data_IF_009420769825
#
_entry.id   IF_009420769825
#
_cell.length_a   1.000
_cell.length_b   1.000
_cell.length_c   1.000
_cell.angle_alpha   90.00
_cell.angle_beta   90.00
_cell.angle_gamma   90.00
#
_symmetry.space_group_name_H-M   'P 1'
#
loop_
_entity.id
_entity.type
_entity.pdbx_description
1 polymer ?
#
# COMPACT_ATOMS: atom_id res chain seq x y z
N UNK A 1 17.67 1.61 8.10
CA UNK A 1 16.24 1.84 8.09
C UNK A 1 15.34 2.80 7.36
N UNK A 2 14.51 2.26 6.52
CA UNK A 2 14.53 3.16 5.50
C UNK A 2 13.08 3.34 5.74
N UNK A 3 12.26 4.43 5.05
CA UNK A 3 10.74 4.85 5.52
C UNK A 3 10.26 5.03 4.10
N UNK A 4 9.56 4.85 3.45
CA UNK A 4 8.77 5.11 2.25
C UNK A 4 7.50 6.25 2.22
N UNK A 5 7.33 7.45 1.81
CA UNK A 5 6.26 8.05 1.49
C UNK A 5 5.63 7.96 0.37
N UNK A 6 4.68 6.96 0.79
CA UNK A 6 4.10 6.74 -1.06
C UNK A 6 2.72 7.65 -0.80
N UNK A 7 1.81 8.20 0.23
CA UNK A 7 0.88 8.81 0.47
C UNK A 7 1.61 10.28 -0.01
N UNK A 8 2.79 10.30 0.23
CA UNK A 8 3.77 11.90 -0.87
C UNK A 8 3.11 11.88 -2.45
N UNK A 9 3.17 10.78 -2.79
CA UNK A 9 3.18 10.76 -4.00
C UNK A 9 1.93 10.46 -5.10
N UNK A 10 0.60 10.49 -3.92
CA UNK A 10 -0.88 10.78 -4.40
C UNK A 10 -1.21 12.30 -4.32
N UNK A 11 -0.40 12.90 -2.63
CA UNK A 11 -0.93 14.02 -2.35
C UNK A 11 0.08 15.05 -3.28
N UNK A 12 1.52 14.66 -3.63
CA UNK A 12 1.78 16.02 -3.95
C UNK A 12 2.85 15.67 -5.42
N UNK A 13 2.66 14.43 -5.97
CA UNK A 13 2.82 13.74 -6.69
C UNK A 13 2.95 14.55 -8.45
N UNK A 14 1.67 15.52 -8.64
CA UNK A 14 1.78 16.32 -10.05
C UNK A 14 2.58 17.04 -9.76
N UNK A 15 2.58 17.83 -8.21
CA UNK A 15 3.66 19.29 -8.41
C UNK A 15 5.19 18.52 -8.53
N UNK A 16 5.72 17.28 -7.64
CA UNK A 16 6.87 16.36 -8.03
C UNK A 16 7.38 16.71 -9.39
N UNK A 17 6.52 16.08 -10.36
CA UNK A 17 5.89 15.61 -11.35
C UNK A 17 6.54 17.27 -12.07
N UNK A 18 5.51 18.08 -12.09
CA UNK A 18 5.07 19.19 -13.58
C UNK A 18 6.26 20.24 -13.11
N UNK A 19 6.63 20.48 -12.13
CA UNK A 19 6.91 21.72 -11.46
C UNK A 19 7.91 21.83 -10.98
N UNK A 20 8.59 19.95 -10.11
CA UNK A 20 10.05 20.12 -9.31
C UNK A 20 11.26 19.09 -10.07
N UNK A 21 10.85 18.61 -10.41
CA UNK A 21 11.95 17.35 -10.73
C UNK A 21 11.63 16.92 -12.27
N UNK A 22 10.73 17.08 -12.79
CA UNK A 22 10.07 16.73 -14.03
C UNK A 22 9.86 15.14 -13.95
N UNK A 23 9.16 14.18 -14.75
CA UNK A 23 8.78 13.25 -15.17
C UNK A 23 9.87 11.71 -14.68
N UNK A 24 11.72 11.90 -15.18
CA UNK A 24 11.81 10.93 -14.55
C UNK A 24 12.37 10.67 -13.04
N UNK A 25 12.89 11.74 -12.89
CA UNK A 25 12.90 11.99 -11.43
C UNK A 25 11.40 11.82 -10.17
N UNK A 26 10.80 12.35 -10.97
CA UNK A 26 9.80 12.15 -9.72
C UNK A 26 8.94 10.64 -10.00
N UNK A 27 9.63 9.70 -10.88
CA UNK A 27 8.84 8.61 -10.56
C UNK A 27 10.02 7.60 -9.63
N UNK A 28 11.20 8.48 -9.17
CA UNK A 28 11.74 8.04 -7.64
C UNK A 28 11.40 8.42 -6.85
N UNK A 29 10.65 9.15 -6.66
CA UNK A 29 10.35 9.65 -5.37
C UNK A 29 9.60 7.97 -4.37
N UNK A 30 9.90 8.04 -3.06
CA UNK A 30 9.42 6.97 -2.52
C UNK A 30 9.89 5.61 -3.10
N UNK A 31 11.12 5.15 -3.47
CA UNK A 31 11.25 4.11 -4.85
C UNK A 31 11.15 2.98 -3.53
N UNK A 32 9.97 2.53 -3.19
CA UNK A 32 10.01 1.05 -2.41
C UNK A 32 9.89 -0.35 -3.59
N UNK A 33 9.36 -0.32 -4.62
CA UNK A 33 10.48 -1.40 -5.09
C UNK A 33 11.68 -1.55 -5.30
N UNK A 34 12.96 -0.84 -5.49
CA UNK A 34 14.04 -1.13 -5.35
C UNK A 34 14.43 -1.17 -3.90
N UNK A 35 13.77 -1.03 -2.74
CA UNK A 35 13.72 -1.33 -1.50
C UNK A 35 13.66 -3.13 -1.46
N UNK A 36 12.27 -3.59 -2.04
CA UNK A 36 11.89 -5.12 -2.30
C UNK A 36 13.11 -5.74 -2.94
N UNK A 37 13.38 -5.34 -4.13
CA UNK A 37 14.24 -5.90 -5.08
C UNK A 37 15.88 -6.02 -4.29
N UNK A 38 16.40 -5.13 -3.61
CA UNK A 38 17.64 -4.88 -3.33
C UNK A 38 17.47 -5.84 -1.55
N UNK A 39 16.45 -6.40 -1.36
CA UNK A 39 16.07 -7.09 0.08
C UNK A 39 15.88 -6.20 1.23
N UNK A 40 15.91 -5.04 1.21
CA UNK A 40 15.94 -3.95 2.36
C UNK A 40 14.16 -3.78 2.81
N UNK A 41 14.23 -4.30 4.07
CA UNK A 41 13.06 -3.76 4.65
C UNK A 41 12.80 -2.25 5.38
N UNK A 42 11.98 -2.26 4.77
CA UNK A 42 11.06 -0.77 4.70
C UNK A 42 10.11 -0.93 5.61
N UNK A 43 9.23 0.64 5.67
CA UNK A 43 7.91 0.90 6.28
C UNK A 43 7.39 1.89 5.31
N UNK A 44 5.96 1.86 6.05
CA UNK A 44 5.37 3.27 5.20
C UNK A 44 4.97 4.45 6.37
N UNK A 45 5.09 5.28 6.05
CA UNK A 45 5.10 6.59 6.90
C UNK A 45 3.95 7.61 6.83
N UNK A 46 3.75 8.39 7.22
CA UNK A 46 2.15 9.35 6.54
C UNK A 46 2.68 10.56 6.81
N UNK A 47 3.94 11.04 7.73
CA UNK A 47 4.40 12.37 7.93
C UNK A 47 3.10 13.51 8.50
N UNK A 48 2.36 12.50 9.95
CA UNK A 48 1.36 13.14 10.35
C UNK A 48 1.37 15.04 10.38
N UNK A 49 0.14 15.31 9.69
CA UNK A 49 0.29 16.88 9.96
C UNK A 49 0.64 17.34 7.65
N UNK A 50 1.33 16.36 7.41
CA UNK A 50 2.06 16.66 5.88
C UNK A 50 0.95 16.00 4.98
N UNK A 51 0.52 14.82 5.31
CA UNK A 51 -0.75 13.98 4.96
C UNK A 51 -1.73 12.98 6.40
N UNK A 52 -2.95 12.93 6.25
CA UNK A 52 -3.23 12.27 7.32
C UNK A 52 -3.02 11.04 7.56
N UNK A 53 -2.86 10.59 8.75
CA UNK A 53 -2.61 8.99 8.83
C UNK A 53 -3.96 8.04 8.34
N UNK A 54 -3.30 7.60 7.30
CA UNK A 54 -4.68 6.56 6.49
C UNK A 54 -3.33 5.34 6.35
N UNK A 55 -3.72 4.13 7.04
CA UNK A 55 -2.35 2.86 6.41
C UNK A 55 -3.10 1.97 5.13
N UNK A 56 -4.55 2.10 5.02
CA UNK A 56 -5.23 1.98 3.55
C UNK A 56 -5.19 2.79 2.36
N UNK A 57 -4.61 3.95 2.88
CA UNK A 57 -4.25 5.11 1.11
C UNK A 57 -2.56 5.46 1.39
N UNK A 58 -2.22 4.91 2.51
CA UNK A 58 -0.48 4.18 1.89
C UNK A 58 -0.36 2.85 1.30
N UNK A 59 -1.04 2.26 1.27
CA UNK A 59 -0.95 0.86 1.08
C UNK A 59 -1.41 1.08 -0.51
N UNK A 60 -2.71 1.82 -0.94
CA UNK A 60 -3.28 2.13 -2.34
C UNK A 60 -2.16 3.03 -2.93
N UNK A 61 -1.76 4.01 -2.39
CA UNK A 61 -0.54 4.80 -2.80
C UNK A 61 0.67 4.07 -3.59
N UNK A 62 1.23 2.52 -2.22
CA UNK A 62 1.98 2.09 -2.55
C UNK A 62 2.05 1.17 -3.89
N UNK A 63 0.62 0.59 -4.15
CA UNK A 63 0.44 -0.43 -5.26
C UNK A 63 0.17 0.15 -6.30
N UNK A 64 -0.53 1.75 -6.48
CA UNK A 64 -0.81 2.08 -7.38
C UNK A 64 -0.25 3.45 -8.67
N UNK A 65 0.68 4.11 -7.18
CA UNK A 65 0.86 5.10 -7.14
C UNK A 65 0.53 6.45 -8.37
N UNK A 66 -0.72 6.46 -7.93
CA UNK A 66 -2.07 7.30 -8.68
C UNK A 66 -1.73 8.48 -7.97
N UNK A 67 -1.80 10.31 -8.45
CA UNK A 67 -2.26 10.87 -7.69
C UNK A 67 -3.68 11.27 -7.72
N UNK A 68 -3.61 11.97 -6.54
CA UNK A 68 -5.01 12.75 -5.73
C UNK A 68 -5.44 13.59 -7.35
N UNK A 69 -4.71 14.63 -8.15
CA UNK A 69 -5.80 14.66 -8.89
C UNK A 69 -6.01 14.14 -10.26
N UNK A 70 -5.24 13.15 -10.35
CA UNK A 70 -5.61 11.92 -11.34
C UNK A 70 -7.33 11.18 -11.53
N UNK A 71 -7.90 11.38 -10.13
CA UNK A 71 -9.07 11.63 -10.14
C UNK A 71 -10.41 12.73 -10.20
N UNK A 72 -9.27 13.89 -10.14
CA UNK A 72 -10.28 15.61 -10.09
C UNK A 72 -10.33 15.91 -11.95
N UNK A 73 -9.21 15.68 -12.52
CA UNK A 73 -9.07 16.65 -13.62
C UNK A 73 -8.55 15.26 -14.77
N UNK A 74 -9.71 15.49 -15.77
CA UNK A 74 -8.94 15.09 -17.32
C UNK A 74 -7.72 15.22 -17.54
N UNK A 75 -7.02 14.25 -17.25
CA UNK A 75 -5.47 14.67 -17.40
C UNK A 75 -4.74 14.07 -15.94
N UNK A 76 -4.77 13.97 -15.41
CA UNK A 76 -3.78 13.40 -14.18
C UNK A 76 -3.05 12.19 -14.14
N UNK A 77 -2.25 12.53 -13.47
CA UNK A 77 -0.85 12.15 -14.01
C UNK A 77 -0.52 10.59 -13.00
N UNK A 78 -0.31 9.58 -13.62
CA UNK A 78 0.61 8.46 -12.53
C UNK A 78 1.79 8.63 -12.95
N UNK A 79 2.50 8.34 -11.19
CA UNK A 79 3.88 8.83 -11.17
C UNK A 79 4.60 7.31 -10.97
N UNK A 80 4.31 6.65 -12.24
CA UNK A 80 4.83 5.37 -12.53
C UNK A 80 4.86 5.26 -13.71
N UNK A 81 6.10 4.10 -14.48
CA UNK A 81 5.93 3.90 -15.74
C UNK A 81 5.07 2.78 -16.27
N UNK A 82 3.74 2.76 -15.59
CA UNK A 82 2.93 1.61 -15.59
C UNK A 82 2.59 1.77 -17.10
N UNK A 83 1.79 0.81 -17.87
CA UNK A 83 1.72 0.06 -18.72
C UNK A 83 0.40 0.63 -19.38
N UNK A 84 -0.60 1.16 -17.98
CA UNK A 84 -1.61 1.85 -18.29
C UNK A 84 -1.60 3.67 -18.63
N UNK A 85 -0.19 4.07 -18.74
CA UNK A 85 0.01 5.27 -19.55
C UNK A 85 0.48 4.90 -20.80
N UNK A 86 -0.55 5.19 -21.92
CA UNK A 86 -0.05 4.86 -22.66
C UNK A 86 1.08 5.99 -23.34
N UNK A 87 1.42 6.69 -22.93
CA UNK A 87 2.44 8.10 -23.47
C UNK A 87 3.87 7.78 -22.90
N UNK A 88 3.94 7.02 -21.27
CA UNK A 88 5.07 6.25 -20.72
C UNK A 88 5.71 4.97 -21.40
N UNK A 89 4.71 4.27 -21.79
CA UNK A 89 5.47 2.97 -22.75
C UNK A 89 5.93 3.73 -24.12
N UNK A 90 5.33 4.98 -24.75
CA UNK A 90 6.10 5.35 -25.81
C UNK A 90 7.37 5.74 -25.60
N UNK A 91 7.23 6.53 -24.46
CA UNK A 91 8.78 7.14 -24.18
C UNK A 91 10.00 6.08 -23.90
N UNK A 92 9.11 4.83 -23.13
CA UNK A 92 9.94 3.82 -22.95
C UNK A 92 10.79 3.29 -24.17
N UNK A 93 9.94 3.06 -25.22
CA UNK A 93 10.40 2.34 -26.46
C UNK A 93 11.45 3.37 -27.16
N UNK A 94 11.03 4.61 -27.14
CA UNK A 94 12.16 5.57 -27.77
C UNK A 94 13.20 5.50 -27.13
N UNK A 95 13.50 5.33 -25.72
CA UNK A 95 14.80 5.77 -25.33
C UNK A 95 15.01 3.99 -24.59
N UNK A 96 14.55 2.86 -24.86
CA UNK A 96 15.54 1.90 -25.14
C UNK A 96 16.74 1.58 -26.40
N UNK A 97 16.31 2.50 -27.19
CA UNK A 97 17.47 2.99 -28.20
C UNK A 97 18.56 3.93 -28.45
N UNK A 98 18.65 4.57 -27.30
CA UNK A 98 19.35 5.58 -27.06
C UNK A 98 20.82 5.08 -26.01
N UNK A 99 20.91 3.59 -25.73
CA UNK A 99 22.01 3.24 -25.09
C UNK A 99 22.56 3.75 -23.89
N UNK A 100 21.98 5.14 -23.41
CA UNK A 100 22.34 5.81 -21.89
C UNK A 100 21.59 5.55 -20.85
N UNK A 101 21.90 5.20 -19.92
CA UNK A 101 21.44 5.23 -18.63
C UNK A 101 20.13 5.24 -18.26
N UNK A 102 19.02 4.34 -18.88
CA UNK A 102 17.93 4.40 -18.96
C UNK A 102 17.04 3.83 -17.42
N UNK A 103 17.51 2.85 -17.32
CA UNK A 103 16.99 2.40 -16.15
C UNK A 103 16.25 2.49 -15.18
N UNK A 104 17.23 3.60 -14.59
CA UNK A 104 16.82 4.11 -13.59
C UNK A 104 15.65 5.26 -13.54
N UNK A 105 15.14 5.55 -14.40
CA UNK A 105 14.07 6.67 -14.23
C UNK A 105 12.64 5.85 -15.03
N UNK A 106 12.73 5.21 -15.45
CA UNK A 106 11.47 4.38 -16.04
C UNK A 106 11.40 2.74 -15.06
N UNK A 107 12.15 2.46 -14.02
CA UNK A 107 11.79 1.83 -13.35
C UNK A 107 10.28 1.63 -12.46
N UNK A 108 9.40 0.41 -12.49
CA UNK A 108 8.28 0.48 -11.94
C UNK A 108 8.37 0.57 -9.79
N UNK A 109 7.79 1.15 -9.74
CA UNK A 109 8.16 1.88 -8.23
C UNK A 109 6.76 1.00 -7.37
N UNK A 110 5.58 0.22 -8.18
CA UNK A 110 4.46 -0.29 -7.71
C UNK A 110 5.25 -1.46 -6.96
N UNK A 111 4.04 -1.46 -5.79
CA UNK A 111 4.01 -2.38 -5.15
C UNK A 111 3.09 -3.60 -5.19
N UNK A 112 3.62 -4.62 -5.33
CA UNK A 112 2.16 -5.75 -4.77
C UNK A 112 1.65 -5.41 -3.87
N UNK A 113 0.07 -6.08 -3.44
CA UNK A 113 -0.67 -5.45 -1.95
C UNK A 113 -0.09 -6.28 -1.11
N UNK A 114 0.53 -7.65 -1.01
CA UNK A 114 1.45 -8.11 0.24
C UNK A 114 2.18 -7.35 0.69
N UNK A 115 3.42 -7.00 0.04
CA UNK A 115 4.12 -5.82 -0.07
C UNK A 115 3.90 -5.09 0.94
N UNK A 116 2.86 -4.09 0.17
CA UNK A 116 2.51 -2.83 0.47
C UNK A 116 1.80 -3.22 2.25
N UNK A 117 1.34 -4.24 2.40
CA UNK A 117 0.28 -4.45 3.64
C UNK A 117 1.54 -4.53 4.33
N UNK A 118 2.79 -5.77 3.68
CA UNK A 118 3.66 -5.73 5.02
C UNK A 118 4.69 -4.70 5.30
N UNK A 119 4.28 -3.44 4.48
CA UNK A 119 5.03 -2.22 4.58
C UNK A 119 4.21 -1.45 6.06
N UNK A 120 2.89 -1.80 6.13
CA UNK A 120 2.59 -1.27 7.27
C UNK A 120 1.95 -1.58 8.50
N UNK A 121 2.59 -3.57 8.45
CA UNK A 121 2.26 -4.41 9.55
C UNK A 121 3.49 -4.54 10.19
N UNK A 122 3.89 -6.34 9.82
CA UNK A 122 5.20 -6.15 9.86
C UNK A 122 6.14 -5.98 10.00
N UNK A 123 6.73 -5.03 9.40
CA UNK A 123 7.89 -4.16 9.07
C UNK A 123 7.93 -2.65 10.18
N UNK A 124 6.37 -2.54 10.41
CA UNK A 124 6.53 -1.19 11.29
C UNK A 124 6.98 -2.15 12.69
N UNK A 125 6.59 -3.05 12.56
CA UNK A 125 7.12 -3.51 14.40
C UNK A 125 7.91 -4.48 14.38
N UNK A 126 8.85 -5.19 13.16
CA UNK A 126 10.37 -4.89 13.11
C UNK A 126 11.31 -3.83 13.28
N UNK A 127 10.47 -2.89 13.09
CA UNK A 127 11.32 -1.50 13.14
C UNK A 127 11.56 -0.70 14.30
N UNK A 128 10.57 -0.91 14.81
CA UNK A 128 10.49 -0.90 16.17
C UNK A 128 10.37 -1.86 17.58
N UNK A 129 11.40 -3.17 17.02
CA UNK A 129 11.55 -4.11 17.54
C UNK A 129 10.60 -4.95 18.41
N UNK A 130 9.29 -4.99 17.74
CA UNK A 130 7.87 -5.60 18.09
C UNK A 130 8.20 -7.05 18.01
N UNK A 131 8.56 -6.90 16.39
CA UNK A 131 8.22 -8.72 15.82
C UNK A 131 8.65 -9.77 17.05
N UNK A 132 7.55 -10.31 17.06
CA UNK A 132 6.74 -11.66 17.68
C UNK A 132 6.04 -11.47 19.14
N UNK A 133 5.84 -9.93 19.01
CA UNK A 133 4.85 -9.39 19.89
C UNK A 133 3.60 -8.89 19.24
N UNK A 134 3.67 -8.36 17.89
CA UNK A 134 2.97 -7.66 17.27
C UNK A 134 3.01 -7.69 15.96
N UNK A 135 2.67 -7.45 14.69
CA UNK A 135 2.72 -7.03 13.49
C UNK A 135 2.44 -8.39 12.30
N UNK A 136 1.59 -9.83 12.73
CA UNK A 136 0.97 -10.39 12.31
C UNK A 136 -0.11 -11.52 13.02
N UNK A 137 -0.90 -12.16 12.35
CA UNK A 137 -1.69 -13.12 13.28
C UNK A 137 -1.08 -14.25 13.11
N UNK A 138 0.04 -14.63 14.43
CA UNK A 138 -0.04 -15.83 14.68
C UNK A 138 -0.29 -15.80 16.56
N UNK A 139 -0.26 -17.52 16.56
CA UNK A 139 -0.32 -18.25 18.27
C UNK A 139 0.91 -17.27 19.11
N UNK A 140 0.15 -16.93 19.70
CA UNK A 140 1.56 -16.35 20.87
C UNK A 140 1.67 -14.52 20.52
N UNK A 141 1.46 -14.51 19.90
CA UNK A 141 1.47 -12.53 19.29
C UNK A 141 0.10 -12.15 20.27
N UNK A 142 -0.11 -10.42 20.72
CA UNK A 142 -1.12 -10.29 20.76
C UNK A 142 -2.26 -10.15 19.59
N UNK A 143 -3.20 -10.23 20.03
CA UNK A 143 -4.77 -9.76 19.08
C UNK A 143 -4.74 -8.53 19.08
N UNK A 144 -4.01 -8.05 18.32
CA UNK A 144 -4.01 -6.94 17.38
C UNK A 144 -4.26 -7.04 16.20
N UNK A 145 -5.42 -6.59 15.83
CA UNK A 145 -5.55 -6.86 14.31
C UNK A 145 -7.30 -6.24 14.12
N UNK A 146 -7.23 -5.75 12.71
CA UNK A 146 -8.13 -5.16 12.19
C UNK A 146 -8.86 -6.04 11.18
N UNK A 147 -10.36 -5.25 10.91
CA UNK A 147 -11.49 -6.42 10.46
C UNK A 147 -11.77 -5.56 9.22
N UNK A 148 -11.67 -6.16 7.70
CA UNK A 148 -12.03 -5.02 7.05
C UNK A 148 -13.16 -5.31 5.79
N UNK A 149 -14.33 -4.74 5.41
CA UNK A 149 -15.46 -5.33 4.91
C UNK A 149 -15.25 -5.51 3.07
N UNK A 150 -13.61 -5.40 3.03
CA UNK A 150 -13.81 -6.28 1.18
C UNK A 150 -12.15 -6.05 1.81
N UNK A 151 -12.14 -7.52 1.14
CA UNK A 151 -10.86 -8.05 0.42
C UNK A 151 -9.91 -7.53 -0.02
N UNK A 152 -8.89 -6.40 0.68
CA UNK A 152 -7.59 -5.79 0.01
C UNK A 152 -7.13 -6.31 -1.63
N UNK A 153 -6.89 -7.86 -1.85
CA UNK A 153 -6.29 -8.69 -2.78
C UNK A 153 -7.52 -8.20 -3.91
N UNK A 154 -8.37 -9.03 -3.31
CA UNK A 154 -9.86 -8.68 -4.51
C UNK A 154 -10.36 -7.78 -5.40
N UNK A 155 -10.02 -6.82 -4.10
CA UNK A 155 -10.52 -5.29 -4.84
C UNK A 155 -9.09 -4.54 -5.55
N UNK A 156 -7.91 -5.36 -5.30
CA UNK A 156 -6.87 -5.07 -6.17
C UNK A 156 -6.75 -5.58 -7.18
N UNK A 157 -7.63 -6.30 -8.07
CA UNK A 157 -7.55 -7.48 -8.92
C UNK A 157 -8.13 -6.33 -10.19
N UNK A 158 -9.77 -5.68 -9.45
CA UNK A 158 -10.40 -4.86 -10.27
C UNK A 158 -10.19 -2.93 -10.46
N UNK A 159 -9.83 -2.66 -9.13
CA UNK A 159 -9.91 -0.81 -9.19
C UNK A 159 -8.60 -1.43 -7.53
N UNK A 160 -7.35 -1.31 -7.95
CA UNK A 160 -6.13 -1.07 -7.00
C UNK A 160 -6.68 0.19 -5.81
N UNK A 161 -7.34 0.86 -6.53
CA UNK A 161 -7.41 2.83 -5.91
C UNK A 161 -8.45 2.40 -4.73
N UNK A 162 -9.63 1.43 -4.64
CA UNK A 162 -10.34 1.57 -3.96
C UNK A 162 -9.82 0.86 -2.45
N UNK A 163 -8.75 0.76 -2.59
CA UNK A 163 -8.13 -0.07 -1.21
C UNK A 163 -8.25 0.99 -0.48
N UNK A 164 -8.06 2.13 -0.97
CA UNK A 164 -7.66 3.69 0.25
C UNK A 164 -9.80 3.70 0.85
N UNK A 165 -10.21 3.46 0.21
CA UNK A 165 -12.08 3.31 0.66
C UNK A 165 -12.67 2.21 1.41
N UNK A 166 -11.96 1.01 1.31
CA UNK A 166 -12.29 0.16 2.18
C UNK A 166 -12.33 0.70 3.44
N UNK A 167 -13.79 -0.25 4.33
CA UNK A 167 -14.38 0.48 5.26
C UNK A 167 -13.43 -0.49 6.78
N UNK A 168 -13.36 -0.21 7.27
CA UNK A 168 -12.77 -0.68 9.00
C UNK A 168 -13.71 -0.51 9.29
N UNK A 169 -14.14 -2.51 9.56
CA UNK A 169 -15.19 -2.22 10.52
C UNK A 169 -15.09 -2.72 11.97
N UNK A 170 -14.10 -3.08 12.40
CA UNK A 170 -13.46 -3.23 13.74
C UNK A 170 -12.03 -3.11 13.81
N UNK A 171 -11.21 -2.60 15.10
CA UNK A 171 -9.87 -2.31 15.39
C UNK A 171 -9.78 -3.09 17.01
N UNK A 172 -8.98 -4.00 16.99
CA UNK A 172 -8.68 -4.87 18.06
C UNK A 172 -7.45 -4.38 18.78
N UNK A 173 -7.26 -4.16 20.01
CA UNK A 173 -5.79 -3.92 20.28
C UNK A 173 -5.98 -4.68 21.79
N UNK A 174 -4.82 -5.56 21.85
CA UNK A 174 -4.94 -6.61 23.17
C UNK A 174 -5.96 -7.09 23.76
N UNK A 175 -6.52 -7.86 22.98
CA UNK A 175 -8.22 -8.76 22.85
C UNK A 175 -9.47 -7.41 22.97
N UNK A 176 -9.02 -6.29 22.93
CA UNK A 176 -10.19 -5.04 23.11
C UNK A 176 -10.68 -4.50 21.98
N UNK A 177 -11.84 -4.33 21.68
CA UNK A 177 -12.57 -3.57 20.58
C UNK A 177 -12.04 -2.02 21.36
N UNK A 178 -11.47 -1.77 19.84
CA UNK A 178 -11.09 -0.25 20.19
C UNK A 178 -12.16 0.89 19.15
N UNK A 179 -12.88 0.31 17.85
CA UNK A 179 -13.45 0.77 17.25
C UNK A 179 -14.50 -0.54 16.34
N UNK A 180 -15.73 -0.21 16.46
CA UNK A 180 -16.34 -1.70 15.62
C UNK A 180 -17.15 -2.70 16.80
N UNK A 181 -17.63 -3.63 16.58
CA UNK A 181 -17.80 -4.71 17.21
C UNK A 181 -17.02 -5.74 16.88
N UNK A 182 -16.56 -6.85 17.89
CA UNK A 182 -16.13 -8.23 17.72
C UNK A 182 -17.60 -8.89 17.29
N UNK A 183 -18.18 -9.52 15.96
CA UNK A 183 -18.91 -10.89 15.77
C UNK A 183 -18.86 -10.92 17.18
N UNK A 184 -20.10 -12.14 17.52
CA UNK A 184 -20.50 -12.97 18.46
C UNK A 184 -19.25 -14.38 18.57
N UNK A 185 -18.94 -14.76 19.50
CA UNK A 185 -17.84 -15.75 19.38
C UNK A 185 -18.72 -16.99 18.88
N UNK A 186 -19.68 -17.52 19.13
CA UNK A 186 -20.45 -18.38 18.30
C UNK A 186 -20.30 -18.01 16.62
N UNK A 187 -20.19 -16.85 16.04
CA UNK A 187 -19.66 -17.04 14.71
C UNK A 187 -18.81 -17.43 14.24
N UNK A 188 -17.34 -17.52 14.70
CA UNK A 188 -16.63 -17.63 14.77
C UNK A 188 -15.96 -19.23 14.83
N UNK A 189 -16.69 -19.81 16.03
CA UNK A 189 -16.67 -21.25 16.53
C UNK A 189 -17.59 -22.13 15.84
N UNK A 190 -18.56 -21.46 15.23
CA UNK A 190 -19.91 -22.53 14.27
C UNK A 190 -18.95 -22.37 12.74
N UNK A 191 -18.18 -21.70 12.14
CA UNK A 191 -17.92 -21.51 10.89
C UNK A 191 -16.63 -22.83 11.00
N UNK A 192 -16.77 -24.15 9.99
CA UNK A 192 -15.35 -24.78 9.86
C UNK A 192 -14.22 -23.85 9.04
N UNK A 193 -13.38 -24.30 9.99
CA UNK A 193 -11.84 -23.50 9.60
C UNK A 193 -11.55 -24.89 8.26
N UNK A 194 -12.27 -24.65 7.37
CA UNK A 194 -12.22 -25.26 6.45
C UNK A 194 -12.17 -24.39 4.95
N UNK A 195 -10.64 -23.39 4.95
CA UNK A 195 -9.98 -23.32 3.87
C UNK A 195 -10.18 -22.42 2.28
N UNK A 196 -11.42 -21.82 3.04
CA UNK A 196 -12.06 -21.11 2.11
C UNK A 196 -12.53 -19.67 2.14
N UNK A 197 -11.84 -18.37 2.71
CA UNK A 197 -12.36 -17.44 2.53
C UNK A 197 -14.07 -17.23 1.40
N UNK A 198 -14.86 -17.51 1.96
CA UNK A 198 -15.97 -17.14 0.85
C UNK A 198 -16.10 -15.44 0.33
N UNK A 199 -16.97 -15.40 -0.91
CA UNK A 199 -16.49 -13.89 -1.65
C UNK A 199 -16.94 -13.22 -0.63
N UNK A 200 -18.12 -13.48 0.50
CA UNK A 200 -18.54 -12.18 1.23
C UNK A 200 -17.96 -12.67 2.80
N UNK A 201 -16.78 -12.94 2.93
CA UNK A 201 -16.44 -13.69 4.40
C UNK A 201 -15.31 -12.02 4.86
N UNK A 202 -16.08 -11.92 5.77
CA UNK A 202 -14.83 -10.21 6.24
C UNK A 202 -13.03 -11.19 6.01
N UNK A 203 -12.06 -10.09 5.62
CA UNK A 203 -11.00 -9.98 5.55
C UNK A 203 -10.23 -9.44 7.09
N UNK A 204 -9.29 -10.13 7.79
CA UNK A 204 -9.07 -9.50 8.70
C UNK A 204 -7.17 -9.65 8.22
N UNK A 205 -7.35 -8.43 8.42
CA UNK A 205 -6.02 -7.47 8.47
C UNK A 205 -5.31 -7.19 9.73
N UNK A 206 -3.72 -7.61 10.11
CA UNK A 206 -3.20 -6.61 11.09
C UNK A 206 -3.01 -5.48 10.95
N UNK A 207 -3.19 -4.07 11.59
CA UNK A 207 -2.88 -2.91 11.21
C UNK A 207 -2.09 -2.68 12.82
N UNK A 208 -0.62 -2.43 13.06
CA UNK A 208 -0.30 -1.93 14.00
C UNK A 208 0.20 -0.35 14.04
#
# INVERSE_FOLDING_TARGET
LFRSFTTHTYFYGDRHKNIFFGPGRANQISPAQYSVDYGQKFSFHNDTMVTPISPLQSIASGVTRVTAKSKMWEGGTVISGSSKDPSATVELEARKDSGVMQTYWDYDQRLNVLQAIHAVTAMPAWQNKLEGKIGSIQEGLFADFTILDEDPFVVAETDPEKIASIRVTTTVVGDKPIHGFLPDTDYFLNKPLAGYVQPNDQVVVTVT
#
